data_IF_177498651157
#
_entry.id   IF_177498651157
#
_cell.length_a   1.000
_cell.length_b   1.000
_cell.length_c   1.000
_cell.angle_alpha   90.00
_cell.angle_beta   90.00
_cell.angle_gamma   90.00
#
_symmetry.space_group_name_H-M   'P 1'
#
loop_
_entity.id
_entity.type
_entity.pdbx_description
1 polymer ?
2 non-polymer ?
#
# COMPACT_ATOMS: atom_id res chain seq x y z
N UNK A 1 -8.10 -17.33 -11.32
CA UNK A 1 -7.04 -16.38 -11.78
C UNK A 1 -6.14 -15.99 -10.61
N UNK A 2 -4.92 -16.53 -10.59
CA UNK A 2 -3.97 -16.28 -9.50
C UNK A 2 -2.79 -15.38 -9.83
N UNK A 3 -2.86 -14.62 -10.92
CA UNK A 3 -1.77 -13.71 -11.28
C UNK A 3 -1.79 -12.48 -10.39
N UNK A 4 -0.61 -11.97 -10.03
CA UNK A 4 -0.51 -10.77 -9.21
C UNK A 4 0.70 -9.91 -9.57
N UNK A 5 0.59 -8.63 -9.24
CA UNK A 5 1.65 -7.66 -9.46
C UNK A 5 1.88 -7.21 -8.01
N UNK A 6 3.13 -7.16 -7.57
CA UNK A 6 3.40 -6.78 -6.19
C UNK A 6 4.52 -5.77 -5.97
N UNK A 7 4.42 -5.06 -4.85
CA UNK A 7 5.43 -4.08 -4.42
C UNK A 7 5.67 -4.42 -2.96
N UNK A 8 6.85 -4.93 -2.64
CA UNK A 8 7.15 -5.33 -1.28
C UNK A 8 8.11 -4.46 -0.48
N UNK A 9 7.81 -4.32 0.81
CA UNK A 9 8.64 -3.56 1.72
C UNK A 9 8.89 -2.10 1.41
N UNK A 10 7.90 -1.42 0.87
CA UNK A 10 8.07 -0.01 0.56
C UNK A 10 8.15 0.69 1.91
N UNK A 11 9.13 1.56 2.09
CA UNK A 11 9.27 2.24 3.36
C UNK A 11 9.19 3.73 3.19
N UNK A 12 8.39 4.33 4.07
CA UNK A 12 8.17 5.76 4.05
C UNK A 12 8.24 6.30 5.47
N UNK A 13 8.82 7.47 5.63
CA UNK A 13 8.86 8.09 6.93
C UNK A 13 7.62 8.98 6.95
N UNK A 14 6.71 8.72 7.88
CA UNK A 14 5.49 9.51 7.97
C UNK A 14 5.17 9.94 9.38
N UNK A 15 4.07 10.67 9.54
CA UNK A 15 3.66 11.18 10.85
C UNK A 15 2.30 10.72 11.35
N UNK A 16 1.80 9.64 10.77
CA UNK A 16 0.52 9.06 11.16
C UNK A 16 0.56 8.41 12.54
N UNK A 17 -0.60 8.37 13.19
CA UNK A 17 -0.70 7.79 14.52
C UNK A 17 -1.72 8.56 15.34
N UNK A 18 -2.42 7.85 16.22
CA UNK A 18 -3.43 8.48 17.05
C UNK A 18 -2.84 9.29 18.22
N UNK A 19 -1.53 9.14 18.44
CA UNK A 19 -0.83 9.82 19.53
C UNK A 19 -0.10 11.10 19.07
N UNK A 20 -0.35 12.21 19.77
CA UNK A 20 0.26 13.51 19.46
C UNK A 20 1.74 13.39 19.21
N UNK A 21 2.43 12.73 20.13
CA UNK A 21 3.87 12.54 20.03
C UNK A 21 4.30 11.82 18.75
N UNK A 22 3.47 10.90 18.29
CA UNK A 22 3.77 10.19 17.06
C UNK A 22 3.75 11.18 15.90
N UNK A 23 2.70 11.98 15.85
CA UNK A 23 2.53 12.98 14.80
C UNK A 23 3.70 13.96 14.78
N UNK A 24 4.30 14.18 15.94
CA UNK A 24 5.41 15.11 16.10
C UNK A 24 6.74 14.53 15.65
N UNK A 25 7.04 13.34 16.15
CA UNK A 25 8.29 12.64 15.85
C UNK A 25 8.28 11.85 14.53
N UNK A 26 7.19 11.13 14.25
CA UNK A 26 7.10 10.33 13.04
C UNK A 26 7.75 8.97 13.25
N UNK A 27 7.76 8.16 12.20
CA UNK A 27 8.36 6.83 12.24
C UNK A 27 8.32 6.25 10.83
N UNK A 28 8.95 5.10 10.63
CA UNK A 28 8.96 4.46 9.33
C UNK A 28 7.73 3.53 9.22
N UNK A 29 7.06 3.59 8.07
CA UNK A 29 5.89 2.77 7.81
C UNK A 29 6.31 1.85 6.69
N UNK A 30 6.03 0.56 6.83
CA UNK A 30 6.37 -0.42 5.80
C UNK A 30 5.06 -0.81 5.11
N UNK A 31 5.08 -0.83 3.78
CA UNK A 31 3.88 -1.15 3.00
C UNK A 31 4.07 -2.20 1.91
N UNK A 32 3.17 -3.18 1.89
CA UNK A 32 3.17 -4.23 0.87
C UNK A 32 1.86 -4.10 0.11
N UNK A 33 1.94 -4.06 -1.21
CA UNK A 33 0.74 -3.95 -2.03
C UNK A 33 0.74 -5.10 -3.03
N UNK A 34 -0.35 -5.85 -3.05
CA UNK A 34 -0.48 -6.95 -4.00
C UNK A 34 -1.75 -6.71 -4.80
N UNK A 35 -1.58 -6.68 -6.12
CA UNK A 35 -2.67 -6.46 -7.04
C UNK A 35 -3.04 -7.69 -7.86
N UNK A 36 -4.34 -8.01 -7.89
CA UNK A 36 -4.82 -9.14 -8.67
C UNK A 36 -5.06 -8.60 -10.09
N UNK A 37 -4.23 -9.01 -11.03
CA UNK A 37 -4.31 -8.54 -12.40
C UNK A 37 -4.07 -9.71 -13.33
N UNK A 38 -4.85 -9.83 -14.40
CA UNK A 38 -4.67 -10.92 -15.35
C UNK A 38 -3.49 -10.49 -16.21
N UNK A 39 -2.39 -11.24 -16.13
CA UNK A 39 -1.17 -10.91 -16.86
C UNK A 39 -0.88 -11.70 -18.12
N UNK A 40 -1.84 -12.46 -18.61
CA UNK A 40 -1.60 -13.26 -19.81
C UNK A 40 -1.51 -12.44 -21.10
N UNK A 41 -2.24 -11.34 -21.20
CA UNK A 41 -2.15 -10.56 -22.43
C UNK A 41 -0.72 -10.02 -22.52
N UNK A 42 -0.27 -9.37 -21.44
CA UNK A 42 1.08 -8.80 -21.36
C UNK A 42 2.14 -9.90 -21.53
N UNK A 43 1.87 -11.07 -20.98
CA UNK A 43 2.80 -12.17 -21.15
C UNK A 43 2.92 -12.57 -22.61
N UNK A 44 1.84 -12.36 -23.38
CA UNK A 44 1.82 -12.68 -24.80
C UNK A 44 2.48 -11.55 -25.59
N UNK A 45 1.95 -10.35 -25.41
CA UNK A 45 2.42 -9.17 -26.13
C UNK A 45 3.77 -8.55 -25.77
N UNK A 46 4.09 -8.52 -24.49
CA UNK A 46 5.34 -7.92 -24.00
C UNK A 46 5.24 -6.41 -24.14
N UNK A 47 4.02 -5.93 -24.32
CA UNK A 47 3.76 -4.50 -24.48
C UNK A 47 3.37 -3.95 -23.12
N UNK A 48 4.16 -3.01 -22.62
CA UNK A 48 3.92 -2.42 -21.32
C UNK A 48 2.52 -1.85 -21.11
N UNK A 49 1.84 -1.54 -22.21
CA UNK A 49 0.49 -0.98 -22.14
C UNK A 49 -0.58 -2.01 -21.78
N UNK A 50 -0.22 -3.29 -21.72
CA UNK A 50 -1.19 -4.33 -21.39
C UNK A 50 -1.16 -4.75 -19.93
N UNK A 51 -0.40 -4.04 -19.11
CA UNK A 51 -0.33 -4.38 -17.70
C UNK A 51 -0.35 -3.12 -16.87
N UNK A 52 -0.24 -3.28 -15.55
CA UNK A 52 -0.24 -2.14 -14.64
C UNK A 52 1.23 -1.84 -14.25
N UNK A 53 1.59 -0.59 -14.43
CA UNK A 53 2.92 -0.06 -14.16
C UNK A 53 3.28 -0.03 -12.67
N UNK A 54 4.27 -0.85 -12.23
CA UNK A 54 4.64 -0.86 -10.82
C UNK A 54 5.11 0.51 -10.35
N UNK A 55 5.83 1.20 -11.21
CA UNK A 55 6.31 2.52 -10.88
C UNK A 55 5.20 3.48 -10.56
N UNK A 56 4.12 3.44 -11.32
CA UNK A 56 3.02 4.36 -11.08
C UNK A 56 2.33 4.02 -9.79
N UNK A 57 2.26 2.74 -9.48
CA UNK A 57 1.61 2.33 -8.26
C UNK A 57 2.38 2.83 -7.04
N UNK A 58 3.71 2.74 -7.11
CA UNK A 58 4.58 3.17 -6.01
C UNK A 58 4.36 4.65 -5.77
N UNK A 59 4.23 5.40 -6.85
CA UNK A 59 4.02 6.84 -6.73
C UNK A 59 2.73 7.12 -5.98
N UNK A 60 1.70 6.33 -6.25
CA UNK A 60 0.41 6.53 -5.60
C UNK A 60 0.54 6.23 -4.12
N UNK A 61 1.15 5.09 -3.80
CA UNK A 61 1.33 4.72 -2.40
C UNK A 61 2.09 5.81 -1.67
N UNK A 62 3.18 6.26 -2.28
CA UNK A 62 4.04 7.30 -1.72
C UNK A 62 3.32 8.60 -1.42
N UNK A 63 2.52 9.07 -2.37
CA UNK A 63 1.78 10.31 -2.19
C UNK A 63 0.84 10.25 -0.99
N UNK A 64 0.34 9.05 -0.69
CA UNK A 64 -0.56 8.87 0.43
C UNK A 64 0.20 8.68 1.75
N UNK A 65 1.26 7.88 1.70
CA UNK A 65 2.08 7.59 2.88
C UNK A 65 2.92 8.78 3.36
N UNK A 66 3.37 9.62 2.43
CA UNK A 66 4.17 10.78 2.78
C UNK A 66 3.36 12.08 2.79
N UNK A 67 2.04 11.94 2.73
CA UNK A 67 1.17 13.10 2.74
C UNK A 67 0.65 13.37 4.14
N UNK A 68 -0.48 14.07 4.21
CA UNK A 68 -1.13 14.43 5.46
C UNK A 68 -1.22 13.28 6.47
N UNK A 69 -0.86 13.57 7.71
CA UNK A 69 -0.89 12.57 8.76
C UNK A 69 -2.33 12.27 9.17
N UNK A 70 -2.63 10.99 9.32
CA UNK A 70 -3.95 10.56 9.75
C UNK A 70 -3.75 9.73 11.00
N UNK A 71 -4.84 9.34 11.64
CA UNK A 71 -4.72 8.57 12.86
C UNK A 71 -4.43 7.11 12.63
N UNK A 72 -5.20 6.49 11.74
CA UNK A 72 -5.09 5.06 11.50
C UNK A 72 -4.43 4.48 10.27
N UNK A 73 -3.86 3.30 10.47
CA UNK A 73 -3.23 2.56 9.39
C UNK A 73 -4.38 2.09 8.50
N UNK A 74 -5.54 1.86 9.12
CA UNK A 74 -6.75 1.39 8.43
C UNK A 74 -7.19 2.40 7.38
N UNK A 75 -7.09 3.68 7.74
CA UNK A 75 -7.48 4.77 6.86
C UNK A 75 -6.49 4.98 5.74
N UNK A 76 -5.21 4.79 6.04
CA UNK A 76 -4.17 4.94 5.04
C UNK A 76 -4.29 3.86 3.98
N UNK A 77 -4.51 2.62 4.42
CA UNK A 77 -4.65 1.50 3.52
C UNK A 77 -5.94 1.56 2.68
N UNK A 78 -6.99 2.11 3.27
CA UNK A 78 -8.28 2.26 2.60
C UNK A 78 -8.12 3.27 1.46
N UNK A 79 -7.34 4.32 1.72
CA UNK A 79 -7.09 5.36 0.73
C UNK A 79 -6.22 4.84 -0.41
N UNK A 80 -5.26 3.98 -0.07
CA UNK A 80 -4.36 3.41 -1.07
C UNK A 80 -5.10 2.43 -1.97
N UNK A 81 -5.86 1.51 -1.36
CA UNK A 81 -6.60 0.52 -2.12
C UNK A 81 -7.58 1.22 -3.04
N UNK A 82 -8.26 2.22 -2.49
CA UNK A 82 -9.24 3.00 -3.22
C UNK A 82 -8.60 3.80 -4.35
N UNK A 83 -7.38 4.29 -4.13
CA UNK A 83 -6.67 5.05 -5.16
C UNK A 83 -6.26 4.13 -6.32
N UNK A 84 -5.75 2.95 -6.00
CA UNK A 84 -5.32 2.00 -7.01
C UNK A 84 -6.50 1.41 -7.79
N UNK A 85 -7.56 1.07 -7.08
CA UNK A 85 -8.73 0.49 -7.71
C UNK A 85 -9.39 1.47 -8.66
N UNK A 86 -9.42 2.74 -8.26
CA UNK A 86 -10.03 3.80 -9.05
C UNK A 86 -9.32 4.10 -10.37
N UNK A 87 -7.99 4.11 -10.35
CA UNK A 87 -7.21 4.44 -11.53
C UNK A 87 -6.84 3.30 -12.47
N UNK A 88 -6.98 2.06 -12.02
CA UNK A 88 -6.65 0.92 -12.87
C UNK A 88 -7.78 -0.10 -12.93
N UNK A 89 -8.48 -0.14 -14.06
CA UNK A 89 -9.60 -1.06 -14.26
C UNK A 89 -9.14 -2.52 -14.34
N UNK A 90 -7.90 -2.72 -14.77
CA UNK A 90 -7.34 -4.07 -14.87
C UNK A 90 -7.07 -4.71 -13.50
N UNK A 91 -7.06 -3.91 -12.45
CA UNK A 91 -6.83 -4.43 -11.11
C UNK A 91 -8.17 -4.94 -10.60
N UNK A 92 -8.30 -6.25 -10.46
CA UNK A 92 -9.54 -6.87 -10.01
C UNK A 92 -9.73 -6.73 -8.52
N UNK A 93 -8.62 -6.61 -7.80
CA UNK A 93 -8.64 -6.50 -6.35
C UNK A 93 -7.28 -6.03 -5.82
N UNK A 94 -7.29 -5.19 -4.78
CA UNK A 94 -6.07 -4.65 -4.17
C UNK A 94 -5.89 -5.03 -2.69
N UNK A 95 -4.72 -5.58 -2.37
CA UNK A 95 -4.41 -5.96 -0.99
C UNK A 95 -3.34 -4.98 -0.48
N UNK A 96 -3.60 -4.36 0.66
CA UNK A 96 -2.65 -3.41 1.22
C UNK A 96 -2.32 -3.79 2.64
N UNK A 97 -1.04 -4.01 2.90
CA UNK A 97 -0.54 -4.36 4.24
C UNK A 97 0.35 -3.21 4.72
N UNK A 98 0.09 -2.68 5.91
CA UNK A 98 0.91 -1.61 6.44
C UNK A 98 1.40 -2.04 7.80
N UNK A 99 2.71 -1.93 8.01
CA UNK A 99 3.34 -2.33 9.27
C UNK A 99 4.10 -1.21 9.96
N UNK A 100 3.88 -1.07 11.25
CA UNK A 100 4.61 -0.10 12.05
C UNK A 100 5.61 -1.02 12.76
N UNK A 101 6.87 -0.97 12.37
CA UNK A 101 7.84 -1.84 13.01
C UNK A 101 8.27 -1.28 14.36
N UNK A 102 8.08 0.03 14.54
CA UNK A 102 8.47 0.70 15.77
C UNK A 102 7.44 1.67 16.33
N UNK A 103 6.28 1.15 16.73
CA UNK A 103 5.20 1.96 17.30
C UNK A 103 5.53 2.25 18.76
N UNK A 104 4.77 3.15 19.39
CA UNK A 104 4.96 3.50 20.79
C UNK A 104 4.51 2.39 21.74
N UNK A 105 4.95 1.16 21.50
CA UNK A 105 4.59 0.03 22.36
C UNK A 105 5.81 -0.53 23.09
N UNK A 106 5.86 -0.34 24.41
CA UNK A 106 6.97 -0.82 25.23
C UNK A 106 7.11 -2.30 25.17
N UNK A 107 7.95 -2.74 24.25
CA UNK A 107 8.17 -4.15 24.13
C UNK A 107 9.13 -4.54 23.04
N UNK A 108 9.26 -5.85 22.89
CA UNK A 108 10.13 -6.41 21.90
C UNK A 108 9.26 -7.21 20.95
N UNK A 109 9.23 -6.76 19.70
CA UNK A 109 8.46 -7.39 18.64
C UNK A 109 9.05 -6.99 17.30
N UNK A 110 8.59 -7.62 16.23
CA UNK A 110 9.06 -7.33 14.89
C UNK A 110 8.23 -6.24 14.22
N UNK A 111 6.95 -6.17 14.59
CA UNK A 111 6.07 -5.16 14.02
C UNK A 111 4.60 -5.38 14.33
N UNK A 112 3.80 -4.35 14.11
CA UNK A 112 2.37 -4.45 14.31
C UNK A 112 1.75 -3.78 13.10
N UNK A 113 0.52 -4.15 12.75
CA UNK A 113 -0.09 -3.52 11.60
C UNK A 113 -1.41 -4.11 11.19
N UNK A 114 -1.85 -3.75 9.99
CA UNK A 114 -3.12 -4.23 9.46
C UNK A 114 -2.97 -4.61 8.00
N UNK A 115 -3.94 -5.36 7.51
CA UNK A 115 -3.95 -5.77 6.12
C UNK A 115 -5.40 -5.78 5.67
N UNK A 116 -5.66 -5.17 4.53
CA UNK A 116 -7.00 -5.14 3.99
C UNK A 116 -7.00 -5.63 2.55
N UNK A 117 -8.15 -6.11 2.10
CA UNK A 117 -8.30 -6.59 0.73
C UNK A 117 -9.58 -5.94 0.20
N UNK A 118 -9.46 -5.21 -0.90
CA UNK A 118 -10.60 -4.52 -1.48
C UNK A 118 -10.77 -4.84 -2.95
N UNK A 119 -11.90 -5.44 -3.31
CA UNK A 119 -12.13 -5.76 -4.71
C UNK A 119 -12.46 -4.47 -5.47
N UNK A 120 -12.07 -4.42 -6.74
CA UNK A 120 -12.32 -3.24 -7.57
C UNK A 120 -13.72 -3.35 -8.20
N UNK A 121 -14.58 -2.40 -7.85
CA UNK A 121 -15.95 -2.35 -8.34
C UNK A 121 -16.11 -1.71 -9.73
X LIG B 1 -5.98 -0.49 15.44
X LIG B 1 -5.01 0.65 15.62
X LIG B 1 -4.57 1.38 14.51
X LIG B 1 -3.71 2.48 14.63
X LIG B 1 -3.38 3.09 13.57
X LIG B 1 -3.21 2.93 15.98
X LIG B 1 -2.34 3.97 16.58
X LIG B 1 -2.45 3.62 17.96
X LIG B 1 -3.29 2.49 18.03
X LIG B 1 -3.69 2.10 17.06
X LIG B 1 -4.60 0.98 16.82
X LIG B 1 -2.00 4.14 19.08
X LIG B 1 -2.70 5.26 19.63
X LIG B 1 -2.37 5.67 20.95
X LIG B 1 -1.38 4.94 21.67
X LIG B 1 -0.66 3.83 21.04
X LIG B 1 -1.00 3.49 19.73
X LIG B 1 0.28 3.01 21.72
X LIG B 1 0.99 2.09 21.13
X LIG B 1 0.22 3.06 22.91
X LIG B 1 0.92 1.85 23.48
X LIG B 1 0.21 1.45 24.77
X LIG B 1 -1.28 1.39 24.47
X LIG B 1 -2.24 0.94 25.41
X LIG B 1 -1.85 0.55 26.65
X LIG B 1 -0.45 0.62 27.01
X LIG B 1 0.61 1.10 25.97
X LIG B 1 2.28 1.16 26.33
X LIG B 1 2.51 1.38 28.01
X LIG B 1 1.68 0.69 28.96
X LIG B 1 1.87 0.86 30.31
X LIG B 1 2.91 1.73 30.77
X LIG B 1 3.74 2.42 29.82
X LIG B 1 3.53 2.24 28.45
X LIG B 1 4.41 2.96 27.40
X LIG B 1 3.85 4.20 27.03
#
# INVERSE_FOLDING_TARGET
MQDTIFLKGMRFYGYHGALSAENEIGQIFKVDVTLKVDLSEAGRTDNVIDTVHYGEVFEEVKSIMEGKAVNLLEHLAERIANRINSQYNRVMETKVRITKENPPIPGHYDGVGIEIVRENK
PSB N1 C2 N3 C4 O5 C6 N7 N8 N9 C10 N11 C12 C13 C14 C15 C16 C17 C18 O19 N20 C21 C22 C23 C24 C25 C26 C27 S28 C29 C30 C31 C32 C33 C34 C35 O36
#
